data_IF_608358303003
#
_entry.id   IF_608358303003
#
_cell.length_a   1.000
_cell.length_b   1.000
_cell.length_c   1.000
_cell.angle_alpha   90.00
_cell.angle_beta   90.00
_cell.angle_gamma   90.00
#
_symmetry.space_group_name_H-M   'P 1'
#
loop_
_entity.id
_entity.type
_entity.pdbx_description
1 polymer ?
#
# COMPACT_ATOMS: atom_id res chain seq x y z
N UNK A 1 11.33 17.36 -15.20
CA UNK A 1 11.20 15.68 -14.38
C UNK A 1 12.37 15.62 -13.45
N UNK A 2 12.26 15.46 -12.40
CA UNK A 2 12.95 14.93 -11.31
C UNK A 2 12.47 13.70 -10.65
N UNK A 3 13.12 12.39 -10.83
CA UNK A 3 12.49 11.42 -10.55
C UNK A 3 13.23 11.48 -8.53
N UNK A 4 12.41 10.48 -7.88
CA UNK A 4 13.17 9.61 -6.45
C UNK A 4 13.98 8.77 -7.01
N UNK A 5 15.27 8.24 -7.21
CA UNK A 5 15.22 6.83 -6.75
C UNK A 5 15.71 6.44 -5.10
N UNK A 6 15.21 5.07 -5.18
CA UNK A 6 15.49 4.41 -4.33
C UNK A 6 17.00 3.81 -4.11
N UNK A 7 17.85 4.24 -2.79
CA UNK A 7 19.39 3.90 -2.44
C UNK A 7 19.39 2.93 -1.19
N UNK A 8 18.27 3.29 -0.50
CA UNK A 8 18.29 3.09 1.04
C UNK A 8 17.89 1.25 1.00
N UNK A 9 18.03 0.73 2.38
CA UNK A 9 17.70 -0.87 2.19
C UNK A 9 16.49 -0.88 3.38
N UNK A 10 16.40 0.54 4.08
CA UNK A 10 15.14 0.32 4.52
C UNK A 10 13.98 -0.47 4.19
N UNK A 11 13.22 -1.36 4.46
CA UNK A 11 11.93 -1.63 3.96
C UNK A 11 10.80 -0.39 3.46
N UNK A 12 11.00 0.24 4.53
CA UNK A 12 9.80 1.13 3.89
C UNK A 12 10.52 2.26 2.68
N UNK A 13 11.43 1.99 1.94
CA UNK A 13 11.76 2.44 0.81
C UNK A 13 11.00 1.31 -0.29
N UNK A 14 10.68 0.14 0.26
CA UNK A 14 9.70 -0.55 -1.09
C UNK A 14 8.96 0.43 -1.63
N UNK A 15 8.79 0.30 -3.09
CA UNK A 15 7.82 0.97 -4.07
C UNK A 15 8.11 2.55 -3.92
N UNK A 16 9.32 3.26 -3.68
CA UNK A 16 10.08 4.33 -3.61
C UNK A 16 10.97 4.31 -4.95
N UNK A 17 10.92 3.16 -5.63
CA UNK A 17 11.82 3.10 -6.94
C UNK A 17 11.22 3.60 -8.73
N UNK A 18 10.19 4.06 -8.00
CA UNK A 18 9.71 4.56 -9.77
C UNK A 18 8.73 6.53 -9.28
N UNK A 19 9.42 6.73 -8.60
CA UNK A 19 8.44 8.21 -7.23
C UNK A 19 8.72 8.72 -8.84
N UNK A 20 7.93 9.40 -9.09
CA UNK A 20 7.41 10.16 -10.47
C UNK A 20 7.20 11.47 -9.80
N UNK A 21 7.98 13.02 -9.89
CA UNK A 21 7.64 14.58 -9.94
C UNK A 21 7.13 14.29 -11.32
N UNK A 22 5.95 14.63 -11.95
CA UNK A 22 5.25 15.65 -13.05
C UNK A 22 5.63 17.30 -13.03
N UNK A 23 7.03 17.14 -12.68
CA UNK A 23 6.35 18.76 -12.30
C UNK A 23 7.89 19.56 -13.37
N UNK A 24 7.16 20.63 -14.09
CA UNK A 24 8.30 21.28 -14.69
C UNK A 24 8.92 22.26 -13.76
N UNK A 25 10.38 22.53 -14.34
CA UNK A 25 11.20 23.59 -14.01
C UNK A 25 10.68 24.50 -12.92
N UNK A 26 9.37 24.62 -12.52
CA UNK A 26 8.96 25.73 -11.71
C UNK A 26 8.14 25.25 -9.97
N UNK A 27 8.37 24.55 -9.12
CA UNK A 27 7.98 24.17 -7.81
C UNK A 27 9.08 24.53 -6.95
N UNK A 28 8.45 24.61 -5.57
CA UNK A 28 9.91 24.91 -4.22
C UNK A 28 9.94 23.23 -4.35
N UNK A 29 11.20 22.28 -4.45
CA UNK A 29 12.06 21.19 -4.06
C UNK A 29 12.35 21.17 -2.52
N UNK A 30 10.75 20.61 -1.68
CA UNK A 30 11.26 20.77 -0.59
C UNK A 30 11.89 19.06 -0.04
N UNK A 31 13.27 19.00 0.01
CA UNK A 31 14.11 18.18 0.62
C UNK A 31 14.33 18.13 1.96
N UNK A 32 14.60 16.80 2.82
CA UNK A 32 14.90 16.50 4.32
C UNK A 32 16.07 16.64 4.35
N UNK A 33 16.42 18.08 5.36
CA UNK A 33 17.99 18.64 6.16
C UNK A 33 17.93 18.16 7.25
N UNK A 34 16.87 16.94 7.77
CA UNK A 34 17.08 16.68 8.98
C UNK A 34 18.44 15.21 9.34
N UNK A 35 19.84 15.17 10.04
CA UNK A 35 20.57 14.52 9.65
C UNK A 35 20.13 12.95 10.62
N UNK A 36 19.17 13.07 11.43
CA UNK A 36 18.35 12.46 12.38
C UNK A 36 17.59 11.35 11.76
N UNK A 37 16.87 11.36 10.59
CA UNK A 37 16.05 10.97 10.05
C UNK A 37 16.62 10.30 9.14
N UNK A 38 16.36 8.68 8.83
CA UNK A 38 16.59 8.07 7.45
C UNK A 38 16.30 8.11 6.20
N UNK A 39 17.28 8.50 5.23
CA UNK A 39 16.80 8.82 4.27
C UNK A 39 16.26 7.68 3.47
N UNK A 40 15.29 7.66 2.67
CA UNK A 40 14.42 6.53 1.96
C UNK A 40 14.81 6.85 0.28
N UNK A 41 14.74 7.92 -0.30
CA UNK A 41 15.17 7.95 -1.43
C UNK A 41 15.96 9.54 -1.95
N UNK A 42 16.33 9.76 -2.94
CA UNK A 42 17.26 10.76 -3.38
C UNK A 42 16.63 11.68 -4.54
N UNK A 43 16.84 12.75 -4.98
CA UNK A 43 16.08 13.12 -6.15
C UNK A 43 17.82 12.95 -7.22
N UNK A 44 16.86 12.52 -8.67
CA UNK A 44 17.76 12.20 -9.95
C UNK A 44 18.67 12.88 -10.16
N UNK A 45 17.99 14.37 -10.44
CA UNK A 45 18.44 15.66 -10.89
C UNK A 45 19.26 16.35 -9.95
N UNK A 46 19.04 16.10 -8.01
CA UNK A 46 20.31 16.64 -7.37
C UNK A 46 20.21 15.62 -6.14
N UNK A 47 21.44 14.34 -6.43
CA UNK A 47 21.07 12.86 -5.94
C UNK A 47 21.72 13.39 -4.18
N UNK A 48 22.45 14.42 -4.16
CA UNK A 48 22.61 15.34 -2.52
C UNK A 48 21.47 15.90 -1.55
N UNK A 49 20.29 15.58 -2.74
CA UNK A 49 18.71 15.91 -1.84
C UNK A 49 18.26 14.81 -1.46
N UNK A 50 18.02 14.77 -0.33
CA UNK A 50 17.15 13.68 0.22
C UNK A 50 15.43 13.80 0.13
N UNK A 51 14.92 12.99 -0.77
CA UNK A 51 13.45 13.32 -0.92
C UNK A 51 12.16 12.40 -0.69
N UNK A 52 12.40 11.73 0.44
CA UNK A 52 12.45 11.32 1.18
C UNK A 52 12.95 10.43 2.38
N UNK A 53 12.36 10.46 3.55
CA UNK A 53 12.74 9.99 4.86
C UNK A 53 11.81 9.77 6.42
N UNK A 54 12.44 8.35 6.89
CA UNK A 54 11.74 8.04 7.88
C UNK A 54 12.42 8.58 9.12
N UNK A 55 11.78 8.84 9.96
CA UNK A 55 12.21 8.64 11.47
C UNK A 55 11.10 8.21 12.55
N UNK A 56 11.74 7.18 12.99
CA UNK A 56 10.95 6.54 14.04
C UNK A 56 11.32 7.19 15.64
N UNK A 57 9.78 7.19 15.83
CA UNK A 57 10.25 7.85 17.63
C UNK A 57 9.69 6.74 18.30
N UNK A 58 9.60 6.63 19.85
CA UNK A 58 9.05 5.44 20.80
C UNK A 58 7.95 5.30 20.38
N UNK A 59 6.74 5.95 19.92
CA UNK A 59 5.72 5.48 19.55
C UNK A 59 4.89 5.78 18.63
N UNK A 60 5.64 6.22 17.21
CA UNK A 60 5.19 6.72 16.01
C UNK A 60 6.08 6.53 15.29
N UNK A 61 6.09 6.74 13.98
CA UNK A 61 6.62 6.70 12.81
C UNK A 61 6.60 8.27 11.89
N UNK A 62 7.42 8.82 12.17
CA UNK A 62 7.41 10.29 10.91
C UNK A 62 7.95 9.63 9.22
N UNK A 63 6.97 9.96 8.14
CA UNK A 63 7.64 9.78 6.57
C UNK A 63 7.24 11.00 6.08
N UNK A 64 8.37 11.31 5.23
CA UNK A 64 8.26 12.54 4.41
C UNK A 64 8.36 11.92 3.17
N UNK A 65 7.55 12.05 2.33
CA UNK A 65 7.81 12.32 0.89
C UNK A 65 7.29 13.29 0.21
N UNK A 66 8.50 14.08 -0.51
CA UNK A 66 8.34 15.17 -1.33
C UNK A 66 7.74 14.99 -2.94
N UNK A 67 7.83 14.04 -3.43
CA UNK A 67 7.08 13.31 -4.18
C UNK A 67 5.69 13.07 -4.11
N UNK A 68 4.75 13.50 -5.36
CA UNK A 68 3.25 13.27 -5.29
C UNK A 68 3.12 11.82 -5.60
N UNK A 69 3.33 10.75 -6.18
CA UNK A 69 3.55 9.65 -7.07
C UNK A 69 4.29 7.99 -6.17
N UNK A 70 3.42 7.64 -5.64
CA UNK A 70 4.05 6.06 -5.46
C UNK A 70 3.54 4.99 -5.96
N UNK A 71 4.03 3.79 -6.03
CA UNK A 71 3.52 2.55 -5.94
C UNK A 71 2.46 2.46 -4.74
N UNK A 72 2.16 0.97 -5.21
CA UNK A 72 1.44 0.02 -4.34
C UNK A 72 2.09 -0.38 -3.03
N UNK A 73 2.74 -0.80 -3.63
CA UNK A 73 3.92 -1.22 -2.63
C UNK A 73 4.25 -0.08 -1.29
N UNK A 74 4.08 0.75 -1.36
CA UNK A 74 5.13 1.67 -0.90
C UNK A 74 3.69 2.11 0.47
N UNK A 75 2.20 2.52 0.13
CA UNK A 75 1.33 2.32 1.49
C UNK A 75 1.07 0.77 2.16
N UNK A 76 1.77 -0.36 1.04
CA UNK A 76 1.84 -1.42 2.06
C UNK A 76 2.97 -1.52 3.29
N UNK A 77 4.35 -0.89 2.71
CA UNK A 77 5.51 -0.67 3.60
C UNK A 77 5.32 -0.02 4.61
N UNK A 78 4.28 1.44 4.85
CA UNK A 78 3.68 1.99 5.31
C UNK A 78 2.65 1.05 6.43
N UNK A 79 1.82 0.59 5.95
CA UNK A 79 0.70 -0.26 6.66
C UNK A 79 1.43 -1.33 7.98
N UNK A 80 2.41 -1.91 6.93
CA UNK A 80 3.90 -2.69 8.02
C UNK A 80 4.01 -2.04 8.89
N UNK A 81 4.67 -0.86 8.47
CA UNK A 81 5.21 -0.45 9.77
C UNK A 81 4.54 -0.03 10.49
N UNK A 82 3.08 0.34 10.57
CA UNK A 82 2.10 0.29 11.71
C UNK A 82 1.57 -0.49 12.47
N UNK A 83 2.11 -1.67 11.72
CA UNK A 83 1.65 -3.10 12.57
C UNK A 83 0.24 -3.46 12.07
N UNK A 84 -0.14 -3.06 10.85
CA UNK A 84 -1.09 -3.31 10.26
C UNK A 84 -0.94 -4.24 8.91
N UNK A 85 -2.12 -5.05 9.31
CA UNK A 85 -1.94 -6.18 7.96
C UNK A 85 -3.29 -5.77 7.12
N UNK A 86 -3.19 -5.42 6.02
CA UNK A 86 -4.28 -4.84 4.90
C UNK A 86 -4.95 -6.19 4.35
N UNK A 87 -6.56 -5.98 4.59
CA UNK A 87 -7.22 -6.77 4.13
C UNK A 87 -7.54 -7.42 2.65
N UNK A 88 -7.02 -6.52 2.24
CA UNK A 88 -6.86 -7.01 0.14
C UNK A 88 -5.60 -7.69 0.00
N UNK A 89 -5.26 -7.78 -1.38
CA UNK A 89 -4.28 -8.13 -2.00
C UNK A 89 -4.12 -7.04 -2.53
N UNK A 90 -2.21 -6.86 -2.50
CA UNK A 90 -1.67 -6.25 -3.17
C UNK A 90 -1.74 -5.70 -4.70
N UNK A 91 -1.97 -4.65 -5.56
CA UNK A 91 -2.28 -4.08 -6.78
C UNK A 91 -3.57 -4.13 -6.76
N UNK A 92 -4.81 -4.69 -6.18
CA UNK A 92 -6.31 -4.43 -6.81
C UNK A 92 -6.75 -3.80 -5.66
N UNK A 93 -8.05 -2.97 -5.76
CA UNK A 93 -8.46 -2.06 -5.29
C UNK A 93 -9.87 -3.05 -3.90
N UNK A 94 -9.33 -2.65 -2.56
CA UNK A 94 -10.14 -3.54 -1.40
C UNK A 94 -10.81 -2.10 -0.82
N UNK A 95 -12.44 -2.47 -0.55
CA UNK A 95 -13.06 -2.21 0.19
C UNK A 95 -13.72 -3.08 1.42
N UNK A 96 -13.33 -2.50 2.52
CA UNK A 96 -13.84 -3.16 3.85
C UNK A 96 -14.43 -2.76 5.21
N UNK A 97 -15.40 -2.72 5.36
CA UNK A 97 -16.17 -1.99 6.54
C UNK A 97 -17.35 -2.56 6.52
N UNK A 98 -18.12 -2.50 7.65
CA UNK A 98 -19.57 -2.62 8.13
C UNK A 98 -19.86 -4.03 7.89
N UNK A 99 -19.01 -5.05 7.98
CA UNK A 99 -19.52 -6.50 7.88
C UNK A 99 -19.22 -6.56 6.04
N UNK A 100 -18.57 -6.22 5.23
CA UNK A 100 -18.73 -6.17 3.89
C UNK A 100 -17.00 -6.11 3.25
N UNK A 101 -16.57 -7.02 2.70
CA UNK A 101 -15.18 -6.64 2.03
C UNK A 101 -15.59 -7.08 0.30
N UNK A 102 -15.42 -6.06 -0.53
CA UNK A 102 -15.22 -6.31 -1.70
C UNK A 102 -13.96 -5.75 -2.35
N UNK A 103 -13.55 -6.78 -3.26
CA UNK A 103 -12.47 -6.96 -4.20
C UNK A 103 -12.68 -6.27 -5.61
N UNK A 104 -11.84 -5.92 -5.94
CA UNK A 104 -12.25 -5.17 -7.59
C UNK A 104 -11.10 -5.27 -8.38
N UNK A 105 -10.48 -6.87 -9.13
CA UNK A 105 -9.23 -6.79 -10.02
C UNK A 105 -8.69 -6.02 -11.00
N UNK A 106 -7.34 -5.27 -10.56
CA UNK A 106 -6.35 -4.78 -11.36
C UNK A 106 -6.60 -5.54 -12.18
N UNK A 107 -5.55 -6.75 -11.78
CA UNK A 107 -5.38 -8.05 -12.48
C UNK A 107 -5.86 -9.18 -12.38
N UNK A 108 -5.90 -9.79 -13.65
CA UNK A 108 -6.34 -11.53 -12.97
C UNK A 108 -5.91 -12.33 -11.65
N UNK A 109 -6.10 -13.38 -11.64
CA UNK A 109 -5.42 -14.45 -10.87
C UNK A 109 -6.03 -14.85 -9.69
N UNK A 110 -4.75 -15.34 -8.93
CA UNK A 110 -5.60 -15.64 -7.41
C UNK A 110 -5.99 -14.79 -6.08
N UNK A 111 -6.26 -14.22 -5.81
CA UNK A 111 -6.71 -13.32 -4.76
C UNK A 111 -7.36 -13.68 -3.47
N UNK A 112 -6.28 -13.23 -2.38
CA UNK A 112 -6.30 -13.73 -1.26
C UNK A 112 -6.87 -12.37 -0.29
N UNK A 113 -7.90 -12.62 0.81
CA UNK A 113 -8.37 -11.71 1.73
C UNK A 113 -7.81 -12.07 2.91
N UNK A 114 -7.54 -11.25 4.17
CA UNK A 114 -7.41 -11.74 5.21
C UNK A 114 -8.40 -11.04 5.91
N UNK A 115 -8.46 -11.67 6.99
CA UNK A 115 -9.65 -10.84 8.29
C UNK A 115 -8.99 -11.24 9.36
N UNK A 116 -9.86 -10.39 10.34
CA UNK A 116 -9.05 -9.91 11.69
C UNK A 116 -9.51 -10.69 12.37
N UNK A 117 -10.39 -12.05 12.07
CA UNK A 117 -10.92 -13.00 12.89
C UNK A 117 -11.09 -14.34 12.21
N UNK A 118 -11.85 -15.19 12.76
CA UNK A 118 -12.41 -16.23 12.11
C UNK A 118 -13.79 -16.17 11.71
N UNK A 119 -14.49 -15.94 10.52
CA UNK A 119 -15.46 -16.09 10.28
C UNK A 119 -16.23 -16.41 8.98
N UNK A 120 -17.41 -16.29 8.72
CA UNK A 120 -18.04 -17.62 7.93
C UNK A 120 -18.41 -16.12 6.80
N UNK A 121 -18.17 -16.52 5.35
CA UNK A 121 -18.08 -15.73 4.00
C UNK A 121 -19.25 -15.87 3.14
N UNK A 122 -20.20 -15.08 2.39
CA UNK A 122 -21.06 -14.85 1.74
C UNK A 122 -21.18 -14.05 0.48
N UNK A 123 -21.02 -14.79 -0.42
CA UNK A 123 -20.53 -14.17 -1.74
C UNK A 123 -21.93 -13.24 -2.23
N UNK A 124 -22.15 -12.58 -2.56
CA UNK A 124 -23.44 -11.62 -2.26
C UNK A 124 -23.37 -11.55 -3.85
N UNK A 125 -22.85 -11.67 -4.82
CA UNK A 125 -23.51 -11.88 -6.11
C UNK A 125 -24.23 -13.34 -6.75
N UNK A 126 -23.68 -14.31 -5.82
CA UNK A 126 -25.25 -15.73 -5.66
C UNK A 126 -25.28 -15.87 -4.25
N UNK A 127 -25.27 -15.37 -3.57
CA UNK A 127 -25.90 -15.85 -2.02
C UNK A 127 -25.63 -16.67 -1.66
N UNK A 128 -24.60 -17.27 -2.09
CA UNK A 128 -23.63 -18.51 -1.57
C UNK A 128 -22.70 -18.66 -0.52
N UNK A 129 -22.86 -19.25 0.49
CA UNK A 129 -21.50 -19.46 1.43
C UNK A 129 -20.78 -19.50 0.79
N UNK A 130 -19.44 -19.19 0.79
CA UNK A 130 -18.30 -20.08 0.07
C UNK A 130 -16.93 -19.89 0.70
N UNK A 131 -16.73 -19.84 2.47
CA UNK A 131 -16.41 -20.09 3.34
C UNK A 131 -16.40 -19.91 4.41
N UNK A 132 -16.24 -20.85 5.74
CA UNK A 132 -17.13 -21.01 7.11
C UNK A 132 -15.62 -21.11 7.92
N UNK A 133 -15.85 -20.21 9.39
CA UNK A 133 -14.60 -20.60 10.41
C UNK A 133 -13.41 -19.99 10.55
N UNK A 134 -13.21 -19.34 8.66
CA UNK A 134 -11.91 -18.86 8.10
C UNK A 134 -11.51 -17.25 8.26
N UNK A 135 -10.25 -17.03 8.70
CA UNK A 135 -9.35 -15.57 8.55
C UNK A 135 -9.14 -15.40 7.43
N UNK A 136 -8.69 -16.22 6.41
CA UNK A 136 -8.11 -16.20 5.13
C UNK A 136 -8.89 -16.95 4.07
N UNK A 137 -9.25 -16.37 2.62
CA UNK A 137 -10.43 -16.76 1.83
C UNK A 137 -9.13 -16.38 0.68
N UNK A 138 -9.17 -17.44 -0.21
CA UNK A 138 -8.51 -17.19 -1.69
C UNK A 138 -9.62 -17.63 -2.79
N UNK A 139 -9.61 -17.28 -3.34
CA UNK A 139 -10.38 -17.03 -4.92
C UNK A 139 -10.03 -16.38 -6.07
N UNK A 140 -10.14 -16.66 -7.29
CA UNK A 140 -10.23 -16.33 -8.87
C UNK A 140 -10.89 -15.81 -9.00
N UNK A 141 -9.97 -14.28 -9.83
CA UNK A 141 -10.65 -13.14 -10.84
C UNK A 141 -10.23 -12.72 -11.54
N UNK A 142 -10.91 -12.19 -12.79
CA UNK A 142 -10.93 -12.18 -14.48
C UNK A 142 -10.25 -10.71 -14.10
N UNK A 143 -9.37 -10.50 -14.63
CA UNK A 143 -9.30 -8.56 -14.95
C UNK A 143 -10.66 -7.86 -15.00
N UNK A 144 -10.93 -6.80 -14.46
CA UNK A 144 -12.03 -5.90 -14.37
C UNK A 144 -12.78 -6.70 -13.57
N UNK A 145 -13.26 -7.60 -12.89
CA UNK A 145 -14.35 -8.20 -12.22
C UNK A 145 -13.90 -8.02 -10.59
N UNK A 146 -15.17 -7.34 -10.22
CA UNK A 146 -15.60 -7.32 -9.10
C UNK A 146 -16.53 -8.25 -7.99
N UNK A 147 -15.50 -8.60 -6.55
CA UNK A 147 -16.37 -9.81 -6.20
C UNK A 147 -16.59 -8.97 -4.58
N UNK A 148 -17.59 -8.99 -3.86
CA UNK A 148 -18.19 -8.91 -2.53
C UNK A 148 -18.78 -9.78 -1.70
N UNK A 149 -18.47 -10.07 -0.85
CA UNK A 149 -18.89 -10.73 0.48
C UNK A 149 -19.22 -10.03 1.91
N UNK A 150 -20.03 -10.29 2.10
CA UNK A 150 -20.95 -10.73 3.50
C UNK A 150 -19.88 -11.50 4.79
N UNK A 151 -19.68 -10.69 5.33
CA UNK A 151 -18.94 -11.69 6.64
C UNK A 151 -20.16 -11.68 7.55
N UNK A 152 -20.20 -13.02 7.95
CA UNK A 152 -20.99 -13.02 9.27
C UNK A 152 -20.00 -13.89 10.36
N UNK A 153 -20.19 -13.72 11.52
CA UNK A 153 -19.46 -14.59 12.96
C UNK A 153 -20.48 -15.82 12.99
#
# INVERSE_FOLDING_TARGET
MQYAEKHSQDPLAAGLDTIRIEQGEMMPLFYVDDPTAVPLAWYDKNPDLTAAAVKRHKNWTAVYSGPGTFSPEFPRALAAEAGIRPVGPLNDVTVAGNGIVAVHAAVPGSKTINLAEKVNLMDLSTGQWVAFGTDRYTFFMKFGETKWFKIAK
#
